data_IF_832565206808
#
_entry.id   IF_832565206808
#
_cell.length_a   1.000
_cell.length_b   1.000
_cell.length_c   1.000
_cell.angle_alpha   90.00
_cell.angle_beta   90.00
_cell.angle_gamma   90.00
#
_symmetry.space_group_name_H-M   'P 1'
#
loop_
_entity.id
_entity.type
_entity.pdbx_description
1 polymer ?
#
# COMPACT_ATOMS: atom_id res chain seq x y z
N UNK A 1 -1.22 6.59 -2.48
CA UNK A 1 -2.03 6.32 -1.02
C UNK A 1 -2.54 4.83 -0.79
N UNK A 2 -2.26 4.16 0.10
CA UNK A 2 -2.11 3.08 0.85
C UNK A 2 -3.86 2.83 2.28
N UNK A 3 -4.21 2.47 1.31
CA UNK A 3 -5.36 1.41 2.66
C UNK A 3 -5.40 0.37 2.76
N UNK A 4 -5.54 -0.16 4.05
CA UNK A 4 -5.67 -1.51 4.45
C UNK A 4 -6.55 -1.74 5.32
N UNK A 5 -7.00 -3.03 5.71
CA UNK A 5 -7.93 -3.24 6.84
C UNK A 5 -7.12 -3.49 7.90
N UNK A 6 -7.98 -2.56 8.96
CA UNK A 6 -7.47 -2.51 10.46
C UNK A 6 -6.72 -3.34 10.68
N UNK A 7 -5.82 -3.30 12.01
CA UNK A 7 -5.01 -4.11 12.33
C UNK A 7 -5.25 -3.70 13.75
N UNK A 8 -6.08 -4.47 14.81
CA UNK A 8 -6.04 -4.01 16.15
C UNK A 8 -5.35 -4.19 17.05
N UNK A 9 -3.79 -4.58 16.75
CA UNK A 9 -3.11 -5.03 17.32
C UNK A 9 -1.69 -4.87 17.62
N UNK A 10 -1.23 -3.10 17.18
CA UNK A 10 -0.14 -2.61 17.14
C UNK A 10 -0.09 -1.01 18.07
N UNK A 11 0.82 -0.88 18.62
CA UNK A 11 0.81 0.19 19.60
C UNK A 11 1.81 1.13 19.08
N UNK A 12 2.12 0.85 17.86
CA UNK A 12 2.82 1.69 16.76
C UNK A 12 2.44 1.76 15.17
N UNK A 13 1.74 2.37 14.59
CA UNK A 13 0.71 3.04 13.37
C UNK A 13 1.72 3.23 12.58
N UNK A 14 1.95 2.67 11.60
CA UNK A 14 2.34 3.11 10.43
C UNK A 14 1.64 3.95 9.41
N UNK A 15 2.16 5.08 9.54
CA UNK A 15 1.78 6.42 8.46
C UNK A 15 2.60 6.69 7.22
N UNK A 16 2.07 7.30 6.27
CA UNK A 16 2.91 7.94 5.06
C UNK A 16 3.27 6.70 4.49
N UNK A 17 2.84 5.25 4.22
CA UNK A 17 3.24 4.03 3.63
C UNK A 17 3.37 4.40 2.53
N UNK A 18 4.85 4.34 1.70
CA UNK A 18 4.70 3.98 0.41
C UNK A 18 5.54 3.58 -0.30
N UNK A 19 5.81 2.82 -1.49
CA UNK A 19 6.65 1.84 -2.36
C UNK A 19 7.57 2.81 -3.16
N UNK A 20 8.96 2.59 -3.44
CA UNK A 20 9.46 2.98 -4.28
C UNK A 20 10.15 1.85 -4.98
N UNK A 21 10.78 1.94 -6.34
CA UNK A 21 11.40 0.84 -6.97
C UNK A 21 12.83 1.29 -6.88
N UNK A 22 13.77 1.06 -6.06
CA UNK A 22 15.19 0.97 -6.05
C UNK A 22 16.28 0.86 -6.67
N UNK A 23 16.07 -0.29 -7.96
CA UNK A 23 16.76 -0.93 -8.72
C UNK A 23 16.04 -1.30 -9.83
N UNK A 24 16.59 -1.38 -10.73
CA UNK A 24 15.81 -1.87 -11.89
C UNK A 24 15.46 -3.72 -11.82
N UNK A 25 14.52 -3.90 -12.89
CA UNK A 25 13.74 -4.71 -12.83
C UNK A 25 14.92 -5.76 -13.49
N UNK A 26 14.49 -7.18 -12.42
CA UNK A 26 15.23 -8.77 -13.36
C UNK A 26 14.50 -9.38 -13.54
N UNK A 27 13.79 -9.25 -14.96
CA UNK A 27 12.86 -10.20 -15.34
C UNK A 27 11.39 -9.97 -14.34
N UNK A 28 11.02 -10.78 -13.84
CA UNK A 28 9.52 -11.12 -13.09
C UNK A 28 10.12 -10.68 -11.64
N UNK A 29 11.09 -10.23 -11.38
CA UNK A 29 11.87 -9.54 -9.75
C UNK A 29 11.26 -7.78 -10.06
N UNK A 30 11.06 -7.69 -8.66
CA UNK A 30 10.85 -5.96 -8.22
C UNK A 30 12.09 -6.20 -7.53
N UNK A 31 12.57 -4.87 -6.92
CA UNK A 31 13.56 -4.38 -6.00
C UNK A 31 12.58 -3.07 -5.27
N UNK A 32 11.85 -3.17 -3.90
CA UNK A 32 10.98 -2.22 -3.46
C UNK A 32 11.45 -1.83 -2.08
N UNK A 33 12.01 -0.35 -1.90
CA UNK A 33 11.73 0.43 -0.76
C UNK A 33 10.53 0.82 -0.25
N UNK A 34 10.26 0.71 0.79
CA UNK A 34 8.64 0.51 1.99
C UNK A 34 9.68 1.83 2.68
N UNK A 35 8.79 3.07 2.49
CA UNK A 35 8.90 4.18 3.02
C UNK A 35 7.39 4.61 4.18
N UNK A 36 7.97 4.56 5.20
CA UNK A 36 6.77 4.69 6.53
C UNK A 36 7.36 5.50 7.80
N UNK A 37 6.41 6.44 8.25
CA UNK A 37 6.57 6.98 9.56
C UNK A 37 5.69 6.42 10.65
N UNK A 38 6.49 6.31 11.93
CA UNK A 38 6.02 5.82 12.96
C UNK A 38 5.27 6.81 14.26
N UNK A 39 4.17 6.79 14.03
CA UNK A 39 3.61 7.27 15.19
C UNK A 39 3.38 6.69 15.95
N UNK A 40 3.60 7.36 18.01
CA UNK A 40 3.51 6.56 18.98
C UNK A 40 2.42 8.06 19.67
N UNK A 41 2.35 8.79 19.54
CA UNK A 41 1.58 9.45 20.28
C UNK A 41 0.24 9.94 19.38
N UNK A 42 -0.75 10.34 20.00
CA UNK A 42 -2.18 11.04 18.69
C UNK A 42 -1.51 12.74 18.08
N UNK A 43 -0.92 13.03 19.22
CA UNK A 43 -0.27 13.92 18.63
C UNK A 43 0.74 14.26 18.13
N UNK A 44 1.82 13.21 17.62
CA UNK A 44 2.70 13.49 16.53
C UNK A 44 2.38 13.95 15.57
N UNK A 45 2.81 15.21 15.19
CA UNK A 45 2.74 15.70 13.67
C UNK A 45 3.51 14.83 12.59
N UNK A 46 3.07 13.90 11.95
CA UNK A 46 3.59 13.53 10.75
C UNK A 46 4.71 13.88 9.92
N UNK A 47 4.42 15.25 10.05
CA UNK A 47 5.70 16.24 9.08
C UNK A 47 7.17 15.63 9.97
N UNK A 48 6.81 15.58 11.13
CA UNK A 48 8.35 16.26 11.76
C UNK A 48 8.64 14.56 11.98
N UNK A 49 8.18 13.26 11.85
CA UNK A 49 8.27 12.11 11.92
C UNK A 49 9.27 11.49 10.93
N UNK A 50 10.55 11.23 11.72
CA UNK A 50 11.32 10.72 10.76
C UNK A 50 11.05 9.40 9.53
N UNK A 51 11.44 9.35 8.41
CA UNK A 51 11.43 8.29 7.21
C UNK A 51 12.03 7.26 8.16
N UNK A 52 11.32 5.67 7.70
CA UNK A 52 12.13 4.68 7.87
C UNK A 52 11.92 3.85 6.55
N UNK A 53 12.74 3.18 6.32
CA UNK A 53 13.07 1.73 5.43
C UNK A 53 12.72 1.12 5.75
N UNK A 54 11.86 -0.59 4.72
CA UNK A 54 12.49 -1.62 4.63
C UNK A 54 12.94 -1.96 3.26
N UNK A 55 14.04 -2.75 3.22
CA UNK A 55 13.87 -3.51 1.32
C UNK A 55 13.06 -4.70 1.34
N UNK A 56 12.40 -4.92 0.40
CA UNK A 56 11.56 -6.08 -0.33
C UNK A 56 12.55 -6.33 -1.40
N UNK A 57 12.06 -7.71 -1.92
CA UNK A 57 11.87 -8.21 -3.10
C UNK A 57 10.40 -8.79 -3.46
N UNK A 58 9.99 -8.18 -4.67
CA UNK A 58 8.68 -8.89 -4.92
C UNK A 58 8.74 -9.58 -6.38
N UNK A 59 8.36 -10.97 -6.79
CA UNK A 59 8.28 -11.71 -7.78
C UNK A 59 7.17 -11.97 -8.12
N UNK A 60 6.73 -11.27 -9.31
CA UNK A 60 5.43 -11.06 -10.27
C UNK A 60 4.94 -12.93 -10.64
N UNK A 61 4.37 -13.50 -10.28
CA UNK A 61 3.73 -14.64 -10.66
C UNK A 61 2.06 -14.18 -11.73
N UNK A 62 2.60 -15.16 -12.94
CA UNK A 62 1.28 -15.16 -13.85
C UNK A 62 0.31 -15.64 -13.09
N UNK A 63 -1.11 -14.91 -13.37
CA UNK A 63 -2.42 -15.78 -13.16
C UNK A 63 -2.80 -16.58 -14.12
N UNK A 64 -3.92 -17.40 -13.97
CA UNK A 64 -4.52 -17.75 -15.46
C UNK A 64 -5.15 -16.78 -16.37
N UNK A 65 -4.99 -17.33 -17.25
CA UNK A 65 -6.29 -16.45 -18.69
C UNK A 65 -5.85 -15.07 -18.42
N UNK A 66 -6.41 -14.09 -18.52
CA UNK A 66 -5.98 -12.59 -18.46
C UNK A 66 -5.94 -12.04 -17.06
N UNK A 67 -5.07 -12.40 -16.84
CA UNK A 67 -4.00 -12.46 -15.33
C UNK A 67 -5.14 -12.42 -14.53
N UNK A 68 -6.39 -13.34 -14.58
CA UNK A 68 -6.85 -13.78 -13.19
C UNK A 68 -6.37 -14.80 -12.52
N UNK A 69 -5.99 -14.34 -10.79
CA UNK A 69 -5.50 -15.07 -9.54
C UNK A 69 -3.91 -14.56 -10.03
N UNK A 70 -3.64 -13.40 -10.87
CA UNK A 70 -2.02 -13.40 -11.17
C UNK A 70 -1.98 -12.76 -9.30
N UNK A 71 -0.69 -13.47 -8.79
CA UNK A 71 0.15 -13.30 -7.89
C UNK A 71 1.58 -12.35 -7.60
N UNK A 72 1.71 -12.08 -6.52
CA UNK A 72 3.24 -11.82 -5.83
C UNK A 72 3.50 -11.94 -4.35
N UNK A 73 5.00 -12.83 -4.80
CA UNK A 73 5.82 -12.86 -3.63
C UNK A 73 6.13 -12.41 -3.06
N UNK A 74 5.96 -11.15 -2.26
CA UNK A 74 6.74 -10.57 -1.35
C UNK A 74 8.19 -10.91 -0.01
N UNK A 75 9.31 -10.62 -0.65
CA UNK A 75 10.48 -11.27 0.72
C UNK A 75 11.32 -10.30 1.17
N UNK A 76 11.15 -9.95 2.66
CA UNK A 76 11.79 -9.49 3.33
C UNK A 76 13.57 -9.48 2.53
N UNK A 77 14.26 -8.71 2.77
CA UNK A 77 15.40 -8.60 2.50
C UNK A 77 16.15 -8.56 3.90
N UNK A 78 16.12 -8.37 4.68
CA UNK A 78 16.51 -7.98 6.02
C UNK A 78 15.99 -9.23 7.51
N UNK A 79 14.44 -8.68 7.25
CA UNK A 79 14.27 -9.92 7.97
C UNK A 79 13.59 -11.02 8.08
N UNK A 80 14.40 -12.52 8.00
CA UNK A 80 14.10 -13.91 8.29
C UNK A 80 12.68 -14.35 8.41
N UNK A 81 11.63 -14.02 7.37
CA UNK A 81 10.10 -14.42 7.53
C UNK A 81 10.24 -15.44 6.58
N UNK A 82 8.77 -15.80 6.47
CA UNK A 82 8.58 -16.47 5.24
C UNK A 82 7.45 -15.42 4.11
N UNK A 83 7.74 -15.33 3.04
CA UNK A 83 6.99 -14.78 1.70
C UNK A 83 5.96 -14.42 1.88
N UNK A 84 5.36 -13.29 1.82
CA UNK A 84 4.11 -12.95 1.83
C UNK A 84 3.72 -12.91 0.96
N UNK A 85 2.68 -13.89 0.35
CA UNK A 85 1.89 -14.22 -0.87
C UNK A 85 0.61 -13.06 -0.93
N UNK A 86 1.12 -12.10 -2.06
CA UNK A 86 -0.27 -11.50 -2.67
C UNK A 86 -1.00 -12.02 -3.54
N UNK A 87 -2.36 -12.14 -3.73
CA UNK A 87 -3.32 -11.89 -4.99
C UNK A 87 -3.55 -10.44 -5.53
N UNK A 88 -3.78 -10.16 -6.83
CA UNK A 88 -4.38 -9.19 -7.47
C UNK A 88 -5.57 -9.35 -7.29
N UNK A 89 -6.08 -8.24 -6.69
CA UNK A 89 -8.07 -8.54 -6.86
C UNK A 89 -8.17 -7.65 -8.34
N UNK A 90 -7.73 -6.26 -8.27
CA UNK A 90 -8.26 -5.14 -8.95
C UNK A 90 -6.99 -4.83 -9.40
N UNK A 91 -7.68 -4.35 -10.77
CA UNK A 91 -6.22 -2.93 -11.69
C UNK A 91 -6.86 -1.66 -12.33
N UNK A 92 -6.47 -0.90 -12.18
CA UNK A 92 -7.17 0.25 -13.19
C UNK A 92 -6.16 1.02 -13.59
N UNK A 93 -5.76 1.06 -14.85
CA UNK A 93 -4.77 1.50 -15.55
C UNK A 93 -4.99 3.61 -15.19
N UNK A 94 -6.06 4.03 -15.46
CA UNK A 94 -7.00 5.01 -15.99
C UNK A 94 -6.59 5.24 -14.26
N UNK A 95 -7.37 5.07 -13.43
CA UNK A 95 -7.59 5.48 -12.71
C UNK A 95 -6.15 5.15 -11.50
N UNK A 96 -4.81 4.92 -11.80
CA UNK A 96 -4.12 4.53 -11.31
C UNK A 96 -3.90 4.05 -10.22
N UNK A 97 -4.38 2.96 -9.58
CA UNK A 97 -4.85 2.29 -8.50
C UNK A 97 -4.65 0.46 -8.71
N UNK A 98 -4.81 -0.26 -7.71
CA UNK A 98 -5.14 -1.51 -7.55
C UNK A 98 -5.32 -1.74 -5.88
N UNK A 99 -5.68 -3.55 -5.45
CA UNK A 99 -5.79 -4.10 -4.99
C UNK A 99 -5.69 -5.05 -4.97
N UNK A 100 -4.86 -5.31 -3.62
CA UNK A 100 -4.22 -6.87 -3.33
C UNK A 100 -4.73 -7.37 -2.00
N UNK A 101 -4.95 -8.74 -2.10
CA UNK A 101 -5.22 -9.69 -0.93
C UNK A 101 -3.97 -10.27 -0.73
N UNK A 102 -3.74 -10.74 0.91
CA UNK A 102 -3.29 -11.89 1.32
C UNK A 102 -3.78 -12.59 2.19
N UNK A 103 -3.46 -13.49 2.85
CA UNK A 103 -3.76 -14.39 4.14
C UNK A 103 -3.03 -13.71 5.64
N UNK A 104 -4.02 -13.55 6.42
CA UNK A 104 -3.12 -12.61 7.18
C UNK A 104 -2.63 -14.23 8.33
N UNK A 105 -1.62 -13.58 9.60
CA UNK A 105 -1.37 -14.42 10.60
C UNK A 105 -2.60 -15.21 11.18
N UNK A 106 -3.70 -14.93 11.35
CA UNK A 106 -4.64 -15.58 11.97
C UNK A 106 -5.78 -15.94 11.21
N UNK A 107 -5.19 -16.66 9.58
CA UNK A 107 -5.52 -17.15 8.44
C UNK A 107 -6.70 -16.29 7.74
N UNK A 108 -6.89 -15.18 8.46
CA UNK A 108 -7.99 -14.12 7.47
C UNK A 108 -7.59 -13.12 6.33
N UNK A 109 -8.29 -13.63 5.06
CA UNK A 109 -7.95 -12.50 4.34
C UNK A 109 -8.12 -10.85 4.38
N UNK A 110 -6.50 -10.37 4.20
CA UNK A 110 -6.28 -8.91 4.93
C UNK A 110 -6.53 -8.56 2.86
N UNK A 111 -6.72 -7.00 3.21
CA UNK A 111 -6.57 -6.25 1.53
C UNK A 111 -5.48 -4.82 1.78
N UNK A 112 -5.21 -4.88 0.59
CA UNK A 112 -4.28 -3.54 0.52
C UNK A 112 -4.43 -2.84 -0.89
N UNK A 113 -5.51 -1.66 -0.49
CA UNK A 113 -5.32 -0.65 -2.02
C UNK A 113 -4.23 0.62 -2.09
N UNK A 114 -3.45 0.42 -3.10
CA UNK A 114 -2.20 1.11 -3.24
C UNK A 114 -3.16 2.01 -4.83
N UNK A 115 -2.58 3.39 -4.60
CA UNK A 115 -2.69 4.77 -5.47
C UNK A 115 -1.22 4.91 -6.14
N UNK A 116 -1.06 4.99 -7.21
CA UNK A 116 0.18 6.27 -7.73
C UNK A 116 0.62 7.57 -7.10
N UNK A 117 1.77 7.85 -6.28
CA UNK A 117 1.77 9.27 -5.76
C UNK A 117 0.71 10.51 -6.93
N UNK A 118 0.87 10.66 -7.65
CA UNK A 118 0.37 11.22 -8.94
C UNK A 118 -1.04 12.10 -8.69
N UNK A 119 -1.51 10.66 -8.28
CA UNK A 119 -3.50 10.87 -8.12
C UNK A 119 -3.66 11.33 -6.76
N UNK A 120 -2.59 10.93 -6.14
CA UNK A 120 -3.31 10.99 -4.99
C UNK A 120 -3.70 12.28 -3.73
N UNK A 121 -3.13 13.52 -4.74
CA UNK A 121 -3.32 14.82 -4.11
C UNK A 121 -4.86 14.97 -4.60
N UNK A 122 -5.35 14.63 -5.30
CA UNK A 122 -7.05 14.59 -5.73
C UNK A 122 -8.14 14.12 -4.34
N UNK A 123 -7.32 13.67 -3.23
CA UNK A 123 -8.04 13.47 -2.44
C UNK A 123 -8.28 14.90 -1.58
N UNK A 124 -7.34 15.43 -1.16
CA UNK A 124 -7.01 16.70 -0.16
C UNK A 124 -7.65 17.78 -1.08
N UNK A 125 -8.49 17.85 -2.42
CA UNK A 125 -9.27 18.92 -2.98
C UNK A 125 -10.59 18.06 -2.67
N UNK A 126 -11.34 17.33 -2.13
CA UNK A 126 -12.60 17.31 -2.18
C UNK A 126 -13.36 17.55 -0.73
N UNK A 127 -14.11 18.49 -0.21
CA UNK A 127 -15.14 18.39 0.78
C UNK A 127 -16.56 18.25 0.69
N UNK A 128 -16.74 17.30 1.48
CA UNK A 128 -16.37 16.47 2.46
C UNK A 128 -15.62 15.22 2.43
N UNK A 129 -14.65 15.04 3.80
CA UNK A 129 -13.59 13.63 2.85
C UNK A 129 -14.78 11.94 2.97
N UNK A 130 -16.45 12.41 2.45
CA UNK A 130 -17.42 11.35 2.47
C UNK A 130 -18.21 10.56 1.00
N UNK A 131 -17.70 9.70 0.97
CA UNK A 131 -18.80 8.66 -0.11
C UNK A 131 -19.23 8.61 -1.77
N UNK A 132 -17.46 9.46 -2.19
CA UNK A 132 -16.63 9.14 -3.26
C UNK A 132 -15.70 7.87 -3.30
N UNK A 133 -16.51 6.40 -3.38
CA UNK A 133 -15.71 5.38 -3.54
C UNK A 133 -14.97 5.71 -4.92
N UNK A 134 -13.65 6.02 -5.43
CA UNK A 134 -13.38 6.15 -6.15
C UNK A 134 -13.44 4.15 -6.91
N UNK A 135 -12.69 4.36 -8.10
CA UNK A 135 -13.06 2.53 -8.54
C UNK A 135 -12.09 1.77 -7.41
N UNK A 136 -11.26 1.75 -7.20
CA UNK A 136 -10.38 0.72 -6.36
C UNK A 136 -10.96 0.75 -5.23
N UNK A 137 -12.12 1.97 -4.51
CA UNK A 137 -11.94 1.91 -3.19
C UNK A 137 -13.57 1.19 -2.76
N UNK A 138 -14.11 1.15 -4.18
CA UNK A 138 -15.33 0.61 -4.17
C UNK A 138 -14.69 -1.14 -4.01
N UNK A 139 -13.80 -1.30 -5.33
CA UNK A 139 -13.57 -2.79 -5.27
C UNK A 139 -12.99 -3.20 -4.00
N UNK A 140 -12.16 -2.72 -3.58
CA UNK A 140 -11.88 -2.80 -1.85
C UNK A 140 -13.18 -2.75 -1.16
N UNK A 141 -13.51 -2.10 -1.22
CA UNK A 141 -15.05 -2.28 -0.25
C UNK A 141 -15.52 -3.72 -0.50
N UNK A 142 -16.26 -3.85 -1.98
CA UNK A 142 -16.34 -5.43 -2.60
C UNK A 142 -15.72 -6.82 -1.53
N UNK A 143 -14.14 -6.75 -1.95
CA UNK A 143 -13.43 -7.99 -1.85
C UNK A 143 -13.06 -8.13 -0.19
N UNK A 144 -13.45 -6.52 0.59
CA UNK A 144 -12.65 -6.44 1.69
C UNK A 144 -13.30 -6.42 2.99
N UNK A 145 -14.62 -5.58 2.53
CA UNK A 145 -15.61 -5.23 3.49
C UNK A 145 -15.28 -3.88 3.62
N UNK A 146 -16.12 -3.18 4.70
CA UNK A 146 -16.54 -1.74 4.59
C UNK A 146 -15.30 -0.82 5.62
N UNK A 147 -14.66 -1.91 6.53
CA UNK A 147 -13.77 -1.75 7.36
C UNK A 147 -12.75 -1.31 7.09
N UNK A 148 -11.73 -0.32 6.64
CA UNK A 148 -10.61 0.07 6.41
C UNK A 148 -9.90 1.42 7.10
N UNK A 149 -8.63 1.42 7.30
CA UNK A 149 -7.73 2.86 7.57
C UNK A 149 -6.75 3.02 6.34
N UNK A 150 -7.28 4.23 5.81
CA UNK A 150 -6.25 5.33 5.62
C UNK A 150 -4.57 5.83 6.05
N UNK A 151 -3.94 5.10 5.51
CA UNK A 151 -2.73 4.91 6.34
C UNK A 151 -1.33 6.32 5.40
N UNK A 152 -1.97 6.67 4.39
CA UNK A 152 -1.41 7.64 3.77
C UNK A 152 -2.12 8.92 3.92
N UNK A 153 -1.50 9.93 4.82
CA UNK A 153 -2.30 11.10 4.37
C UNK A 153 -1.83 12.51 3.80
N UNK A 154 -1.94 12.48 2.54
CA UNK A 154 -1.13 13.51 1.75
C UNK A 154 -0.95 14.80 2.30
N UNK A 155 -1.00 15.72 2.84
CA UNK A 155 -1.28 16.43 3.47
C UNK A 155 0.47 16.76 4.73
N UNK A 156 0.21 15.75 5.29
CA UNK A 156 0.96 15.38 6.03
C UNK A 156 2.52 14.34 6.11
N UNK A 157 2.29 13.90 4.38
CA UNK A 157 3.02 12.65 3.93
C UNK A 157 4.04 13.74 3.16
N UNK A 158 3.11 14.28 2.01
CA UNK A 158 3.96 15.10 0.83
C UNK A 158 5.88 15.79 1.45
N UNK A 159 5.63 16.21 2.20
CA UNK A 159 7.38 16.83 2.54
C UNK A 159 8.14 15.41 2.43
N UNK A 160 7.70 14.68 1.66
CA UNK A 160 8.75 13.52 1.01
C UNK A 160 9.31 14.54 0.08
N UNK A 161 10.55 15.19 -0.56
CA UNK A 161 10.61 15.63 -1.73
C UNK A 161 10.83 14.70 -2.90
N UNK A 162 9.90 14.88 -3.92
CA UNK A 162 9.72 14.50 -4.85
C UNK A 162 11.73 15.10 -5.81
N UNK A 163 12.24 13.55 -5.47
CA UNK A 163 13.73 13.62 -6.40
C UNK A 163 13.40 13.20 -7.91
N UNK A 164 13.30 14.00 -8.57
CA UNK A 164 12.71 13.66 -10.02
C UNK A 164 14.27 13.73 -10.33
N UNK A 165 14.64 12.52 -11.19
CA UNK A 165 15.52 12.14 -12.27
C UNK A 165 16.69 11.81 -11.83
#
# INVERSE_FOLDING_TARGET
MRIRSPDRSCSKQWFCVNFLQYKKNEGDLLYLDLRYKLVKEDNDKLSDLPWRHKYFTATLQNGKELDDDARMAVSSLIDIKPDSLYTLEYWNQKAKCFVLSFIGSNGRKKCEMYEWNETVHIRANLKPPGNIYRNCEQEFHAQCGASFEIIYRYLGCSNATYIQG
#
